data_IF_527724643620
#
_entry.id   IF_527724643620
#
_cell.length_a   1.000
_cell.length_b   1.000
_cell.length_c   1.000
_cell.angle_alpha   90.00
_cell.angle_beta   90.00
_cell.angle_gamma   90.00
#
_symmetry.space_group_name_H-M   'P 1'
#
loop_
_entity.id
_entity.type
_entity.pdbx_description
1 polymer ?
#
# COMPACT_ATOMS: atom_id res chain seq x y z
N UNK A 1 -16.09 -3.59 -4.95
CA UNK A 1 -14.83 -3.89 -5.74
C UNK A 1 -15.15 -4.28 -6.89
N UNK A 2 -15.92 -5.50 -7.18
CA UNK A 2 -15.99 -5.94 -8.37
C UNK A 2 -16.73 -5.23 -9.29
N UNK A 3 -17.40 -4.46 -9.13
CA UNK A 3 -18.13 -3.61 -9.88
C UNK A 3 -17.15 -2.52 -10.46
N UNK A 4 -16.08 -2.12 -9.69
CA UNK A 4 -15.30 -0.79 -9.86
C UNK A 4 -14.10 -1.48 -10.66
N UNK A 5 -13.86 -2.28 -10.35
CA UNK A 5 -12.91 -3.37 -11.05
C UNK A 5 -12.98 -3.51 -12.35
N UNK A 6 -14.44 -4.63 -12.82
CA UNK A 6 -14.92 -4.17 -13.86
C UNK A 6 -15.88 -3.11 -15.26
N UNK A 7 -16.12 -2.17 -14.53
CA UNK A 7 -16.60 -1.20 -14.94
C UNK A 7 -14.92 0.47 -15.36
N UNK A 8 -14.19 0.15 -14.96
CA UNK A 8 -12.92 0.87 -15.48
C UNK A 8 -12.38 0.07 -15.99
N UNK A 9 -12.49 -1.35 -16.15
CA UNK A 9 -12.52 -2.68 -17.50
C UNK A 9 -12.60 -1.83 -18.55
N UNK A 10 -13.94 -1.69 -18.54
CA UNK A 10 -15.20 -1.82 -19.43
C UNK A 10 -14.78 -0.09 -19.91
N UNK A 11 -14.68 1.07 -19.29
CA UNK A 11 -14.24 2.15 -19.40
C UNK A 11 -13.16 2.49 -20.38
N UNK A 12 -11.86 1.67 -19.89
CA UNK A 12 -10.76 2.01 -20.59
C UNK A 12 -10.60 0.99 -21.71
N UNK A 13 -11.13 0.00 -21.80
CA UNK A 13 -11.54 -0.71 -23.23
C UNK A 13 -12.28 0.06 -24.38
N UNK A 14 -13.31 0.79 -23.74
CA UNK A 14 -14.29 1.41 -24.55
C UNK A 14 -13.44 2.94 -24.86
N UNK A 15 -12.88 3.27 -24.15
CA UNK A 15 -11.41 4.29 -24.38
C UNK A 15 -10.65 4.12 -25.21
N UNK A 16 -10.03 2.93 -25.89
CA UNK A 16 -8.91 2.82 -26.50
C UNK A 16 -7.58 2.41 -26.02
N UNK A 17 -7.51 2.37 -24.43
CA UNK A 17 -6.53 2.30 -24.03
C UNK A 17 -6.33 0.88 -23.39
N UNK A 18 -7.01 0.32 -23.59
CA UNK A 18 -6.71 -1.38 -23.50
C UNK A 18 -7.68 -2.57 -24.64
N UNK A 19 -7.15 -3.07 -25.10
CA UNK A 19 -7.48 -4.15 -25.97
C UNK A 19 -8.76 -4.54 -25.72
N UNK A 20 -10.24 -4.65 -26.46
CA UNK A 20 -11.00 -6.07 -25.44
C UNK A 20 -10.56 -7.34 -25.79
N UNK A 21 -10.90 -7.89 -24.48
CA UNK A 21 -10.37 -9.28 -24.15
C UNK A 21 -11.00 -10.10 -23.33
N UNK A 22 -11.73 -11.23 -23.63
CA UNK A 22 -12.81 -11.92 -22.84
C UNK A 22 -12.23 -12.11 -21.48
N UNK A 23 -10.96 -12.29 -21.67
CA UNK A 23 -10.09 -12.67 -20.30
C UNK A 23 -9.88 -12.02 -19.18
N UNK A 24 -9.99 -10.48 -19.89
CA UNK A 24 -9.52 -9.38 -19.15
C UNK A 24 -10.61 -9.07 -18.47
N UNK A 25 -12.09 -9.24 -19.31
CA UNK A 25 -13.07 -9.08 -18.38
C UNK A 25 -13.26 -10.31 -17.25
N UNK A 26 -13.19 -11.44 -17.71
CA UNK A 26 -13.55 -12.20 -16.30
C UNK A 26 -12.34 -12.59 -15.34
N UNK A 27 -11.22 -11.81 -15.44
CA UNK A 27 -9.84 -11.28 -14.70
C UNK A 27 -10.53 -9.87 -13.73
N UNK A 28 -11.49 -9.10 -14.07
CA UNK A 28 -11.92 -7.81 -13.86
C UNK A 28 -13.06 -8.54 -12.98
N UNK A 29 -13.85 -9.03 -13.22
CA UNK A 29 -15.14 -9.82 -12.67
C UNK A 29 -14.93 -10.51 -11.38
N UNK A 30 -13.67 -11.47 -11.66
CA UNK A 30 -12.88 -12.25 -10.33
C UNK A 30 -11.33 -11.96 -9.40
N UNK A 31 -11.77 -10.37 -8.96
CA UNK A 31 -10.35 -10.28 -9.06
C UNK A 31 -9.50 -10.29 -7.80
N UNK A 32 -10.27 -11.02 -6.46
CA UNK A 32 -10.06 -11.23 -5.35
C UNK A 32 -9.25 -12.70 -5.91
N UNK A 33 -9.99 -13.32 -6.48
CA UNK A 33 -9.71 -15.05 -6.99
C UNK A 33 -7.88 -15.06 -7.64
N UNK A 34 -8.02 -14.23 -8.80
CA UNK A 34 -6.87 -14.41 -9.57
C UNK A 34 -5.89 -12.66 -9.60
N UNK A 35 -6.30 -12.76 -7.65
CA UNK A 35 -5.25 -11.85 -6.92
C UNK A 35 -4.56 -10.83 -7.65
N UNK A 36 -5.64 -10.16 -8.80
CA UNK A 36 -5.20 -8.92 -9.34
C UNK A 36 -4.84 -7.69 -8.72
N UNK A 37 -4.84 -7.23 -7.03
CA UNK A 37 -4.77 -6.62 -6.37
C UNK A 37 -3.80 -6.81 -5.72
N UNK A 38 -2.04 -6.30 -4.97
CA UNK A 38 -1.00 -6.37 -4.64
C UNK A 38 -1.78 -6.68 -3.18
N UNK A 39 -2.54 -5.82 -2.51
CA UNK A 39 -2.83 -5.46 -1.69
C UNK A 39 -3.95 -5.97 -0.86
N UNK A 40 -5.60 -6.11 -1.72
CA UNK A 40 -6.61 -6.30 -1.26
C UNK A 40 -7.03 -8.02 -0.70
N UNK A 41 -6.41 -8.84 -1.92
CA UNK A 41 -6.31 -10.43 -1.62
C UNK A 41 -5.59 -10.85 -0.09
N UNK A 42 -4.59 -10.32 0.00
CA UNK A 42 -3.81 -10.18 1.00
C UNK A 42 -4.26 -9.81 2.52
N UNK A 43 -4.95 -8.72 1.82
CA UNK A 43 -5.86 -7.82 3.20
C UNK A 43 -6.83 -9.02 3.89
N UNK A 44 -7.62 -9.63 3.11
CA UNK A 44 -8.81 -10.14 3.54
C UNK A 44 -8.39 -10.89 3.84
N UNK A 45 -7.43 -11.91 3.53
CA UNK A 45 -6.84 -12.99 4.51
C UNK A 45 -6.65 -13.37 5.10
N UNK A 46 -5.44 -12.12 5.41
CA UNK A 46 -5.63 -11.75 7.05
C UNK A 46 -6.81 -11.40 7.84
N UNK A 47 -7.80 -10.68 7.52
CA UNK A 47 -8.87 -10.82 8.41
C UNK A 47 -9.65 -11.76 8.74
N UNK A 48 -9.45 -13.26 7.14
CA UNK A 48 -10.47 -14.00 8.13
C UNK A 48 -9.36 -14.94 8.97
N UNK A 49 -7.59 -14.77 8.84
CA UNK A 49 -6.80 -15.31 9.71
C UNK A 49 -6.79 -15.35 10.93
N UNK A 50 -7.39 -13.54 11.39
CA UNK A 50 -7.34 -13.51 12.13
C UNK A 50 -7.69 -14.06 13.74
N UNK A 51 -8.76 -14.75 13.33
CA UNK A 51 -8.92 -15.45 14.90
C UNK A 51 -7.90 -16.38 15.26
N UNK A 52 -7.51 -17.39 14.22
CA UNK A 52 -6.39 -17.93 14.65
C UNK A 52 -5.47 -17.21 15.49
N UNK A 53 -4.81 -15.95 14.49
CA UNK A 53 -3.44 -15.45 14.35
C UNK A 53 -3.51 -14.97 16.21
N UNK A 54 -4.91 -14.50 16.45
CA UNK A 54 -5.07 -13.35 17.75
C UNK A 54 -4.72 -14.91 19.01
N UNK A 55 -5.59 -16.24 18.69
CA UNK A 55 -5.13 -17.27 19.30
C UNK A 55 -3.90 -18.13 19.69
N UNK A 56 -2.83 -17.64 18.68
CA UNK A 56 -1.71 -18.26 18.75
C UNK A 56 -0.53 -16.96 19.51
N UNK A 57 -0.73 -15.63 18.88
CA UNK A 57 -0.21 -14.47 19.68
C UNK A 57 -0.29 -14.46 20.95
N UNK A 58 -1.60 -14.54 21.49
CA UNK A 58 -1.87 -14.15 23.02
C UNK A 58 -1.70 -15.85 24.08
N UNK A 59 -1.24 -17.14 22.90
CA UNK A 59 -0.83 -18.08 24.09
C UNK A 59 0.77 -18.46 24.16
N UNK A 60 1.55 -17.13 23.08
CA UNK A 60 2.96 -17.27 23.00
C UNK A 60 3.70 -16.68 24.15
N UNK A 61 4.20 -17.32 25.13
CA UNK A 61 5.37 -16.78 25.99
C UNK A 61 6.13 -16.15 25.22
N UNK A 62 6.65 -14.76 26.13
CA UNK A 62 7.35 -13.80 25.46
C UNK A 62 9.03 -14.06 24.54
N UNK A 63 9.44 -15.22 25.09
CA UNK A 63 10.48 -15.91 24.07
C UNK A 63 9.99 -16.68 22.66
N UNK A 64 8.76 -17.40 22.70
CA UNK A 64 8.11 -17.96 21.80
C UNK A 64 7.60 -16.52 20.71
N UNK A 65 7.41 -15.57 21.04
CA UNK A 65 7.11 -14.50 20.63
C UNK A 65 8.30 -13.81 19.80
N UNK A 66 8.80 -13.45 20.63
CA UNK A 66 10.18 -12.95 20.12
C UNK A 66 10.93 -13.47 18.89
N UNK A 67 11.25 -15.39 19.28
CA UNK A 67 11.37 -15.80 17.86
C UNK A 67 10.27 -16.10 16.63
N UNK A 68 9.02 -15.86 17.15
CA UNK A 68 8.10 -15.56 16.03
C UNK A 68 8.38 -14.22 14.84
N UNK A 69 8.76 -13.12 16.16
CA UNK A 69 8.95 -11.67 15.05
C UNK A 69 10.27 -11.70 14.77
N UNK A 70 11.08 -12.41 15.08
CA UNK A 70 12.18 -12.68 14.72
C UNK A 70 12.42 -13.75 12.98
N UNK A 71 11.50 -14.64 12.80
CA UNK A 71 11.75 -15.36 11.79
C UNK A 71 10.88 -14.83 11.01
N UNK A 72 9.48 -14.13 11.10
CA UNK A 72 8.43 -13.35 10.28
C UNK A 72 9.45 -12.21 9.82
N UNK A 73 10.23 -11.26 10.34
CA UNK A 73 11.40 -10.28 10.18
C UNK A 73 12.44 -10.79 8.55
N UNK A 74 13.26 -11.77 9.48
CA UNK A 74 13.93 -12.34 8.18
C UNK A 74 13.24 -13.40 7.38
N UNK A 75 11.73 -13.80 7.31
CA UNK A 75 11.56 -14.45 5.86
C UNK A 75 10.81 -13.22 5.12
N UNK A 76 10.11 -12.14 5.45
CA UNK A 76 9.69 -11.12 4.72
C UNK A 76 10.82 -9.64 4.37
N UNK A 77 11.42 -9.40 5.25
CA UNK A 77 12.38 -8.72 5.42
C UNK A 77 14.09 -8.74 4.68
N UNK A 78 14.50 -9.51 5.89
CA UNK A 78 15.77 -10.07 5.51
C UNK A 78 16.51 -10.99 4.21
N UNK A 79 15.75 -12.35 4.42
CA UNK A 79 16.19 -13.32 3.65
C UNK A 79 15.76 -12.73 1.52
N UNK A 80 14.99 -11.85 1.41
CA UNK A 80 14.59 -10.83 -0.32
C UNK A 80 15.59 -10.08 -0.33
N UNK A 81 16.35 -10.09 0.74
CA UNK A 81 17.01 -8.90 0.11
C UNK A 81 18.58 -9.65 0.06
N UNK A 82 18.87 -10.53 0.78
CA UNK A 82 20.47 -11.32 0.28
C UNK A 82 20.01 -12.18 -1.03
N UNK A 83 19.31 -13.53 -1.12
CA UNK A 83 19.35 -14.65 -1.94
C UNK A 83 18.09 -15.10 -2.46
N UNK A 84 16.52 -14.83 -1.33
CA UNK A 84 16.12 -15.99 -1.48
C UNK A 84 14.87 -14.82 -1.69
N UNK A 85 14.68 -14.05 -3.08
CA UNK A 85 13.64 -13.24 -3.26
C UNK A 85 12.14 -13.74 -3.33
N UNK A 86 12.19 -14.63 -3.60
CA UNK A 86 10.78 -15.79 -3.81
C UNK A 86 10.36 -16.20 -2.46
N UNK A 87 11.01 -16.14 -1.28
CA UNK A 87 10.76 -16.19 0.27
C UNK A 87 9.59 -15.40 0.85
N UNK A 88 9.52 -14.29 0.46
CA UNK A 88 8.33 -13.54 0.99
C UNK A 88 7.41 -13.64 -0.13
N UNK A 89 6.11 -13.17 0.91
CA UNK A 89 4.71 -13.07 -0.22
C UNK A 89 4.15 -11.68 0.27
N UNK A 90 3.09 -10.94 -0.32
CA UNK A 90 2.26 -9.76 0.13
C UNK A 90 1.28 -10.62 1.53
N UNK A 91 1.06 -12.15 1.22
CA UNK A 91 0.39 -12.85 2.34
C UNK A 91 0.78 -12.96 3.68
N UNK A 92 2.36 -12.78 3.64
CA UNK A 92 3.11 -13.22 5.01
C UNK A 92 3.63 -11.81 5.77
N UNK A 93 4.06 -11.05 4.48
CA UNK A 93 3.91 -9.46 5.03
C UNK A 93 2.65 -8.87 5.70
N UNK A 94 1.51 -9.05 5.28
CA UNK A 94 0.51 -8.52 5.89
C UNK A 94 0.10 -9.40 7.60
N UNK A 95 0.66 -10.68 7.10
CA UNK A 95 0.55 -11.71 8.34
C UNK A 95 1.63 -10.73 9.57
N UNK A 96 3.01 -10.45 8.91
CA UNK A 96 3.94 -9.52 10.16
C UNK A 96 3.00 -8.29 10.19
N UNK A 97 2.33 -7.32 9.91
CA UNK A 97 1.60 -5.87 9.54
C UNK A 97 0.70 -6.78 10.86
N UNK A 98 0.03 -7.06 10.39
CA UNK A 98 -1.27 -7.53 11.63
C UNK A 98 -0.30 -8.21 13.01
N UNK A 99 0.42 -8.78 12.97
CA UNK A 99 1.00 -9.18 14.20
C UNK A 99 1.57 -7.99 15.00
N UNK A 100 2.08 -6.81 14.31
CA UNK A 100 2.61 -5.81 15.00
C UNK A 100 1.80 -5.31 15.40
N UNK A 101 0.37 -5.05 14.66
CA UNK A 101 -0.92 -4.04 15.53
C UNK A 101 -1.18 -4.74 16.68
N UNK A 102 -1.52 -6.52 16.52
CA UNK A 102 -1.77 -6.94 17.65
C UNK A 102 -0.83 -7.02 19.10
N UNK A 103 0.19 -7.05 18.93
CA UNK A 103 1.12 -6.68 19.41
C UNK A 103 0.89 -5.50 20.06
N UNK A 104 0.97 -4.30 19.79
CA UNK A 104 0.30 -3.05 20.16
C UNK A 104 -0.91 -2.89 20.83
N UNK A 105 -2.01 -3.76 20.54
CA UNK A 105 -2.93 -3.50 21.40
C UNK A 105 -3.13 -4.68 22.20
N UNK A 106 -2.44 -5.49 22.48
CA UNK A 106 -2.11 -6.24 23.66
C UNK A 106 -1.12 -6.29 24.78
N UNK A 107 -0.27 -5.14 24.54
CA UNK A 107 1.15 -4.60 24.93
C UNK A 107 1.13 -3.10 25.28
N UNK A 108 -0.12 -2.46 26.18
CA UNK A 108 -0.12 -0.98 26.49
C UNK A 108 1.21 -0.44 26.73
N UNK A 109 2.30 -1.42 27.54
CA UNK A 109 3.59 -0.63 27.33
C UNK A 109 4.22 -0.08 26.47
N UNK A 110 4.24 -1.43 25.22
CA UNK A 110 4.90 -1.28 24.07
C UNK A 110 4.54 -0.08 23.45
N UNK A 111 2.47 -0.42 23.43
CA UNK A 111 2.15 0.88 22.51
C UNK A 111 2.73 2.49 22.73
N UNK A 112 2.20 2.96 24.36
CA UNK A 112 2.58 4.50 25.31
C UNK A 112 3.87 4.36 24.83
N UNK A 113 5.45 3.58 24.57
CA UNK A 113 6.64 3.76 24.61
C UNK A 113 6.39 4.20 23.32
N UNK A 114 6.73 3.33 22.11
CA UNK A 114 6.04 3.88 20.94
C UNK A 114 5.63 5.04 20.35
N UNK A 115 4.31 5.33 21.01
CA UNK A 115 3.86 6.38 20.83
C UNK A 115 4.48 8.06 21.50
N UNK A 116 5.34 7.88 22.15
CA UNK A 116 6.29 8.61 22.56
C UNK A 116 7.12 9.32 21.63
N UNK A 117 7.77 8.26 20.62
CA UNK A 117 8.66 8.69 19.51
C UNK A 117 7.87 8.12 18.49
N UNK A 118 7.02 8.70 18.07
CA UNK A 118 5.54 8.49 16.98
C UNK A 118 6.13 9.22 15.92
N UNK A 119 6.42 10.45 16.29
CA UNK A 119 7.15 11.43 15.33
C UNK A 119 8.63 11.25 14.92
N UNK A 120 9.57 10.95 15.55
CA UNK A 120 10.74 10.15 15.74
C UNK A 120 10.90 8.91 14.44
N UNK A 121 9.64 8.10 14.70
CA UNK A 121 9.72 7.47 13.84
C UNK A 121 9.23 7.49 12.16
N UNK A 122 8.34 8.20 12.44
CA UNK A 122 7.76 8.47 11.10
C UNK A 122 8.71 9.62 10.41
N UNK A 123 9.60 10.57 10.84
CA UNK A 123 10.89 11.16 10.67
C UNK A 123 11.92 10.33 9.95
N UNK A 124 12.22 9.36 11.05
CA UNK A 124 13.08 8.23 10.66
C UNK A 124 12.82 7.23 9.46
N UNK A 125 11.63 6.90 9.15
CA UNK A 125 11.43 6.08 8.40
C UNK A 125 11.72 6.20 7.23
N UNK A 126 10.80 7.52 7.16
CA UNK A 126 10.36 8.47 5.48
C UNK A 126 11.81 9.18 5.09
N UNK A 127 12.40 9.65 6.39
CA UNK A 127 13.67 10.51 6.32
C UNK A 127 14.75 9.87 5.48
N UNK A 128 15.33 8.39 6.11
CA UNK A 128 16.06 7.25 5.87
C UNK A 128 15.55 6.99 4.44
N UNK A 129 14.40 7.00 4.33
CA UNK A 129 14.13 6.17 2.74
C UNK A 129 14.77 6.84 2.09
N UNK A 130 14.33 8.61 2.21
CA UNK A 130 15.05 9.52 0.93
C UNK A 130 16.52 9.79 1.20
N UNK A 131 17.11 9.44 2.56
CA UNK A 131 18.34 9.89 2.68
C UNK A 131 19.18 8.60 1.91
N UNK A 132 18.59 7.21 1.61
CA UNK A 132 19.09 6.43 0.94
C UNK A 132 19.19 6.05 -0.22
N UNK A 133 17.89 7.10 -0.65
CA UNK A 133 17.94 6.86 -2.70
C UNK A 133 18.87 8.45 -2.66
N UNK A 134 18.84 9.78 -2.19
CA UNK A 134 20.02 10.28 -2.35
C UNK A 134 21.16 9.86 -2.61
N UNK A 135 22.08 8.70 -0.91
CA UNK A 135 23.23 8.32 -0.90
C UNK A 135 23.48 7.63 -1.99
N UNK A 136 22.26 6.39 -1.90
CA UNK A 136 22.98 5.93 -3.45
C UNK A 136 23.04 6.53 -4.57
N UNK A 137 22.47 7.44 -5.32
CA UNK A 137 22.61 8.28 -6.54
C UNK A 137 23.91 8.58 -6.32
N UNK A 138 24.49 8.98 -5.20
CA UNK A 138 26.12 9.63 -5.07
C UNK A 138 26.74 8.18 -5.24
N UNK A 139 26.84 7.43 -4.27
CA UNK A 139 27.51 5.86 -4.12
C UNK A 139 27.65 5.23 -5.01
N UNK A 140 26.37 4.73 -6.34
CA UNK A 140 26.38 3.85 -7.18
C UNK A 140 26.74 4.09 -8.41
N UNK A 141 27.52 5.49 -8.93
CA UNK A 141 28.15 5.94 -10.31
C UNK A 141 29.32 5.36 -9.95
N UNK A 142 29.85 5.98 -8.40
CA UNK A 142 31.33 5.56 -8.10
C UNK A 142 31.77 4.33 -7.87
N UNK A 143 30.67 3.76 -7.39
CA UNK A 143 31.45 2.09 -6.81
C UNK A 143 30.84 0.80 -7.73
N UNK A 144 29.84 1.25 -8.91
CA UNK A 144 29.53 0.65 -9.87
C UNK A 144 28.83 -0.01 -9.66
N UNK A 145 27.46 0.30 -8.37
CA UNK A 145 26.59 -0.73 -7.98
C UNK A 145 25.21 -0.71 -8.75
N UNK A 146 24.52 -1.77 -8.92
CA UNK A 146 23.33 -1.05 -10.05
C UNK A 146 22.07 -0.79 -9.21
N UNK A 147 21.27 0.19 -9.83
CA UNK A 147 19.81 0.50 -9.24
C UNK A 147 19.43 -0.23 -8.00
N UNK A 148 19.29 -1.47 -8.58
CA UNK A 148 18.74 -2.32 -7.71
C UNK A 148 18.67 -2.62 -6.46
N UNK A 149 19.75 -1.92 -6.08
CA UNK A 149 20.02 -1.76 -4.68
C UNK A 149 19.21 -0.41 -3.54
N UNK A 150 18.57 0.06 -4.09
CA UNK A 150 18.16 1.44 -3.88
C UNK A 150 16.56 1.07 -3.16
N UNK A 151 16.22 -0.32 -4.25
CA UNK A 151 14.88 -1.07 -4.01
C UNK A 151 14.69 -1.55 -2.75
N UNK A 152 15.69 -2.13 -2.58
CA UNK A 152 16.06 -2.95 -0.95
C UNK A 152 15.48 -2.31 -0.05
N UNK A 153 15.80 -0.39 0.14
CA UNK A 153 15.38 0.27 1.13
C UNK A 153 14.24 0.50 1.06
N UNK A 154 13.56 1.43 0.08
CA UNK A 154 12.39 1.98 -0.30
C UNK A 154 11.64 1.10 -0.74
N UNK A 155 11.78 -0.10 -1.47
CA UNK A 155 10.55 -1.22 -1.14
C UNK A 155 9.18 -1.22 -0.70
N UNK A 156 7.76 -1.80 -1.18
CA UNK A 156 7.16 -2.03 -0.29
C UNK A 156 6.63 -2.72 0.66
N UNK A 157 7.84 -3.91 1.02
CA UNK A 157 7.74 -4.43 2.06
C UNK A 157 9.41 -4.25 2.86
N UNK A 158 10.23 -3.46 2.39
CA UNK A 158 11.45 -2.53 2.96
C UNK A 158 11.02 -2.25 4.59
N UNK A 159 12.49 -2.38 5.43
CA UNK A 159 12.00 -1.94 6.77
C UNK A 159 11.93 -0.40 7.37
N UNK A 160 12.38 0.23 5.73
CA UNK A 160 12.49 1.86 6.05
C UNK A 160 11.17 2.42 5.90
N UNK A 161 9.99 1.99 4.87
CA UNK A 161 8.77 2.34 4.82
C UNK A 161 7.74 1.66 6.05
N UNK A 162 8.63 0.40 6.36
CA UNK A 162 7.41 -0.24 7.79
C UNK A 162 7.49 0.61 9.05
N UNK A 163 8.70 0.95 8.89
CA UNK A 163 9.38 2.16 10.44
C UNK A 163 8.42 3.41 10.20
N UNK A 164 8.28 3.73 9.43
CA UNK A 164 7.61 5.01 8.77
C UNK A 164 6.55 5.35 8.88
N UNK A 165 5.39 4.05 8.44
CA UNK A 165 4.19 3.45 7.98
C UNK A 165 4.03 3.27 9.46
N UNK A 166 4.62 2.77 11.00
CA UNK A 166 4.37 2.59 12.32
C UNK A 166 4.31 3.56 12.36
N UNK A 167 4.83 4.70 12.60
CA UNK A 167 5.02 6.10 13.21
C UNK A 167 4.05 7.28 12.71
N UNK A 168 3.58 6.96 11.61
CA UNK A 168 2.69 7.48 10.89
C UNK A 168 0.97 7.09 11.73
N UNK A 169 1.06 5.74 11.78
CA UNK A 169 0.04 4.93 12.21
C UNK A 169 -0.15 5.42 13.90
N UNK A 170 0.73 5.22 14.71
CA UNK A 170 0.86 5.71 15.80
C UNK A 170 0.45 7.22 16.31
N UNK A 171 1.10 8.11 15.24
CA UNK A 171 0.82 9.29 15.08
C UNK A 171 -0.80 10.09 15.64
N UNK A 172 -1.81 9.17 14.73
CA UNK A 172 -3.38 9.38 14.22
C UNK A 172 -4.15 8.63 15.26
N UNK A 173 -3.31 7.47 15.30
CA UNK A 173 -4.17 6.42 16.35
C UNK A 173 -5.24 6.44 17.35
N UNK A 174 -4.43 7.68 18.47
CA UNK A 174 -5.20 8.25 19.44
C UNK A 174 -5.78 9.86 19.01
N UNK A 175 -5.90 10.31 17.67
CA UNK A 175 -6.24 11.41 17.75
C UNK A 175 -8.07 11.13 17.42
N UNK A 176 -8.97 11.72 17.49
CA UNK A 176 -10.34 12.04 17.69
C UNK A 176 -10.76 13.23 16.51
N UNK A 177 -10.42 12.97 15.21
CA UNK A 177 -10.59 13.45 14.50
C UNK A 177 -11.83 13.28 13.48
N UNK A 178 -12.90 14.28 13.50
CA UNK A 178 -13.97 15.06 13.25
C UNK A 178 -14.48 16.15 12.05
N UNK A 179 -14.45 15.60 11.47
CA UNK A 179 -14.45 16.58 9.91
C UNK A 179 -15.39 15.82 8.47
N UNK A 180 -16.15 16.45 7.83
CA UNK A 180 -16.96 16.27 6.91
C UNK A 180 -15.88 16.29 5.61
N UNK A 181 -15.11 16.88 5.54
CA UNK A 181 -14.36 16.85 4.17
C UNK A 181 -13.62 15.41 4.67
N UNK A 182 -12.32 15.69 5.47
CA UNK A 182 -11.76 14.01 6.03
C UNK A 182 -12.82 12.87 5.90
N UNK A 183 -13.81 12.84 6.29
CA UNK A 183 -14.69 11.52 6.46
C UNK A 183 -15.02 11.33 4.84
N UNK A 184 -15.30 12.67 4.33
CA UNK A 184 -15.82 12.25 2.79
C UNK A 184 -14.21 11.61 1.63
N UNK A 185 -13.24 12.13 2.80
CA UNK A 185 -12.06 11.56 1.51
C UNK A 185 -11.79 10.16 1.94
N UNK A 186 -12.06 9.57 3.46
CA UNK A 186 -11.68 9.05 3.68
C UNK A 186 -12.66 7.23 3.53
N UNK A 187 -13.67 7.80 3.44
CA UNK A 187 -14.61 6.51 2.57
C UNK A 187 -14.32 6.74 0.95
N UNK A 188 -13.83 7.35 0.28
CA UNK A 188 -13.09 7.40 -0.84
C UNK A 188 -11.78 6.71 -1.18
N UNK A 189 -10.82 6.45 -0.01
CA UNK A 189 -9.11 6.25 -0.08
C UNK A 189 -9.08 4.86 -0.79
N UNK A 190 -10.27 3.95 -0.38
CA UNK A 190 -10.36 2.32 -0.90
C UNK A 190 -10.61 2.45 -2.54
N UNK A 191 -11.81 3.17 -3.16
CA UNK A 191 -11.92 3.72 -4.44
C UNK A 191 -10.82 4.11 -5.02
N UNK A 192 -9.73 4.89 -4.80
CA UNK A 192 -8.65 5.98 -4.90
C UNK A 192 -7.86 4.47 -5.26
N UNK A 193 -7.52 3.69 -3.99
CA UNK A 193 -6.25 2.71 -4.65
C UNK A 193 -6.97 1.67 -5.63
N UNK A 194 -8.12 1.54 -5.50
CA UNK A 194 -8.96 0.48 -6.46
C UNK A 194 -8.72 0.99 -7.90
N UNK A 195 -8.98 2.18 -8.49
CA UNK A 195 -9.21 2.71 -9.68
C UNK A 195 -7.35 2.97 -9.91
N UNK A 196 -6.71 4.03 -9.03
CA UNK A 196 -5.27 3.62 -9.56
C UNK A 196 -4.41 2.68 -9.87
N UNK A 197 -4.58 1.94 -9.29
CA UNK A 197 -3.86 0.24 -8.85
C UNK A 197 -4.24 -0.83 -9.72
N UNK A 198 -5.11 -0.33 -10.31
CA UNK A 198 -6.16 -1.90 -11.46
C UNK A 198 -5.03 -1.78 -12.35
N UNK A 199 -5.29 -3.54 -12.35
CA UNK A 199 -4.30 -3.77 -13.46
C UNK A 199 -4.11 -3.54 -14.96
N UNK A 200 -5.68 -2.82 -15.41
CA UNK A 200 -5.92 -2.47 -16.77
C UNK A 200 -5.69 -0.90 -16.62
N UNK A 201 -5.38 -0.13 -15.54
CA UNK A 201 -5.21 1.59 -15.74
C UNK A 201 -3.64 1.55 -15.92
N UNK A 202 -3.19 0.65 -14.32
CA UNK A 202 -1.69 1.50 -14.12
C UNK A 202 -0.71 0.88 -14.84
N UNK A 203 -0.62 -0.02 -15.77
CA UNK A 203 0.60 0.04 -16.90
C UNK A 203 0.85 1.45 -18.07
N UNK A 204 -0.43 1.15 -18.38
CA UNK A 204 -0.70 2.88 -19.30
C UNK A 204 -0.99 4.24 -18.47
N UNK A 205 -1.50 4.39 -17.66
CA UNK A 205 -1.57 6.04 -16.89
C UNK A 205 -0.25 5.99 -15.88
N UNK A 206 0.21 5.45 -15.64
CA UNK A 206 1.78 6.00 -14.61
C UNK A 206 3.02 5.61 -16.02
N UNK A 207 3.07 5.19 -17.10
CA UNK A 207 3.81 5.05 -18.37
C UNK A 207 3.87 6.38 -19.48
N UNK A 208 2.59 6.44 -19.32
CA UNK A 208 2.21 7.51 -21.06
C UNK A 208 1.62 8.83 -20.30
N UNK A 209 0.86 9.06 -19.11
CA UNK A 209 -0.23 10.26 -18.77
C UNK A 209 1.00 10.85 -17.75
N UNK A 210 1.44 9.92 -16.28
CA UNK A 210 2.39 10.44 -15.83
C UNK A 210 3.63 9.63 -15.63
N UNK A 211 4.25 10.27 -16.78
CA UNK A 211 5.67 9.34 -16.78
C UNK A 211 6.50 10.60 -16.66
N UNK A 212 7.20 10.14 -15.46
CA UNK A 212 8.33 10.61 -14.49
C UNK A 212 9.63 10.47 -15.04
N UNK A 213 9.97 9.91 -15.99
CA UNK A 213 11.25 9.53 -16.54
C UNK A 213 11.72 10.90 -16.87
N UNK A 214 11.32 11.67 -17.59
CA UNK A 214 11.50 12.93 -18.32
C UNK A 214 12.37 14.14 -16.85
N UNK A 215 10.91 14.27 -15.62
CA UNK A 215 11.29 15.05 -14.94
C UNK A 215 12.63 14.22 -13.61
N UNK A 216 13.41 13.06 -13.96
CA UNK A 216 13.86 12.57 -12.66
C UNK A 216 15.21 13.34 -12.45
N UNK A 217 16.06 14.29 -13.21
CA UNK A 217 17.17 14.67 -13.02
C UNK A 217 16.76 16.49 -12.85
N UNK A 218 15.03 17.01 -13.02
CA UNK A 218 14.86 18.18 -12.66
C UNK A 218 15.08 18.46 -11.27
N UNK A 219 14.93 19.77 -10.62
CA UNK A 219 14.74 20.42 -9.46
C UNK A 219 13.83 20.35 -9.03
N UNK A 220 12.76 20.58 -9.66
CA UNK A 220 11.25 20.28 -9.23
C UNK A 220 10.70 19.03 -9.75
N UNK A 221 11.24 18.06 -9.49
CA UNK A 221 10.37 16.61 -9.75
C UNK A 221 9.46 16.32 -8.64
N UNK A 222 9.93 16.58 -7.67
CA UNK A 222 9.17 16.47 -6.01
C UNK A 222 7.56 17.07 -6.55
N UNK A 223 7.96 18.28 -7.05
CA UNK A 223 6.98 19.01 -7.06
C UNK A 223 6.25 18.66 -8.29
N UNK A 224 6.48 18.24 -9.43
CA UNK A 224 5.66 17.26 -10.34
C UNK A 224 4.87 16.17 -10.24
N UNK A 225 6.06 15.00 -9.12
CA UNK A 225 5.14 13.69 -8.61
C UNK A 225 4.12 14.00 -7.69
N UNK A 226 3.96 15.44 -6.52
CA UNK A 226 3.17 15.43 -5.75
C UNK A 226 2.15 16.04 -6.82
N UNK A 227 2.59 17.16 -7.52
CA UNK A 227 1.08 17.69 -8.08
C UNK A 227 0.11 16.40 -8.85
N UNK A 228 0.96 15.26 -9.62
CA UNK A 228 0.48 14.45 -10.08
C UNK A 228 -0.38 13.15 -9.43
N UNK A 229 0.46 13.31 -8.04
CA UNK A 229 -0.91 12.43 -7.14
C UNK A 229 -2.03 13.26 -6.34
N UNK A 230 -2.04 14.38 -6.44
CA UNK A 230 -2.93 15.20 -6.09
C UNK A 230 -4.14 15.01 -7.37
N UNK A 231 -3.33 15.05 -8.24
CA UNK A 231 -4.31 15.05 -9.57
C UNK A 231 -4.77 13.32 -9.37
N UNK A 232 -4.46 12.74 -9.48
CA UNK A 232 -5.01 11.42 -9.42
C UNK A 232 -6.06 11.24 -8.55
N UNK A 233 -5.56 11.42 -6.88
CA UNK A 233 -6.68 11.91 -5.77
C UNK A 233 -7.47 12.26 -6.20
N UNK A 234 -7.69 12.76 -6.76
CA UNK A 234 -8.82 14.19 -6.83
C UNK A 234 -10.14 13.43 -8.20
N UNK A 235 -9.14 12.73 -9.03
CA UNK A 235 -9.87 12.78 -10.23
C UNK A 235 -10.64 11.09 -9.75
N UNK A 236 -9.91 10.48 -9.14
CA UNK A 236 -10.21 9.12 -8.48
C UNK A 236 -11.51 9.45 -7.59
N UNK A 237 -11.17 10.14 -6.73
CA UNK A 237 -12.46 10.62 -5.76
C UNK A 237 -13.82 11.04 -6.67
N UNK A 238 -13.83 12.21 -7.36
CA UNK A 238 -14.42 12.23 -8.32
C UNK A 238 -15.43 11.37 -8.99
N UNK A 239 -14.82 10.64 -9.61
CA UNK A 239 -14.94 9.28 -10.23
C UNK A 239 -16.17 8.52 -9.27
N UNK A 240 -15.24 7.97 -7.78
CA UNK A 240 -16.26 7.07 -7.05
C UNK A 240 -17.08 8.43 -6.38
N UNK A 241 -17.50 9.46 -6.64
CA UNK A 241 -18.17 10.21 -5.86
C UNK A 241 -19.33 10.32 -7.00
N UNK A 242 -18.85 10.04 -8.09
CA UNK A 242 -20.28 10.05 -9.79
C UNK A 242 -20.48 8.58 -9.60
N UNK A 243 -19.67 8.03 -8.72
CA UNK A 243 -20.24 6.55 -8.96
C UNK A 243 -21.52 6.36 -7.88
N UNK A 244 -21.03 6.74 -6.55
CA UNK A 244 -22.19 6.49 -5.51
C UNK A 244 -23.55 7.39 -5.64
N UNK A 245 -23.61 8.41 -7.02
CA UNK A 245 -24.59 8.89 -7.11
C UNK A 245 -25.42 8.35 -8.02
N UNK A 246 -24.49 7.60 -9.40
CA UNK A 246 -25.11 6.95 -9.95
C UNK A 246 -26.15 5.49 -9.18
N UNK A 247 -25.60 4.84 -8.22
CA UNK A 247 -25.72 3.77 -7.70
C UNK A 247 -27.22 4.16 -6.91
N UNK A 248 -27.64 5.03 -5.84
CA UNK A 248 -28.26 6.08 -5.44
C UNK A 248 -29.24 5.94 -6.20
N UNK A 249 -29.07 6.60 -7.34
CA UNK A 249 -30.26 6.90 -8.57
C UNK A 249 -31.40 5.58 -8.83
N UNK A 250 -30.21 4.35 -8.85
CA UNK A 250 -30.96 3.08 -9.24
C UNK A 250 -31.55 2.27 -8.55
N UNK A 251 -30.91 2.98 -7.24
CA UNK A 251 -32.06 2.27 -6.09
C UNK A 251 -33.24 2.69 -5.85
N UNK A 252 -33.45 4.28 -5.86
CA UNK A 252 -34.85 4.99 -6.24
C UNK A 252 -35.39 4.63 -6.95
N UNK A 253 -34.62 4.32 -8.23
CA UNK A 253 -35.82 3.88 -9.15
C UNK A 253 -36.62 2.48 -9.29
N UNK A 254 -35.91 1.77 -8.27
CA UNK A 254 -36.38 0.09 -7.73
C UNK A 254 -37.17 0.59 -6.61
N UNK A 255 -37.46 1.01 -5.96
CA UNK A 255 -38.40 1.83 -5.18
C UNK A 255 -39.89 2.25 -5.18
#
# INVERSE_FOLDING_TARGET
MKFYAFTTWLLVVALGFVKFSITGGVLSLLPIIYSQYWFVAPFLLVLVLSPCLNKLLLAFTDKQRKWYFALLLAIELVLPLIFAKTVSSNLGAFVLFYSIGAQLRYLPELENKLMRYNKGLTIAGFGLAIASILLLDIVTPVLGFTANLSMHFIGRFSILPIIGALGLFLLFSKMNITSTIINLLAQSAFAVYLISENPNVYPWFWKRVFDNIDYFNTSYMIGVALLQCAIVFVTCITIDMLYKRLQKLIEFRHR
#
